data_IF_382817635726
#
_entry.id   IF_382817635726
#
_cell.length_a   1.000
_cell.length_b   1.000
_cell.length_c   1.000
_cell.angle_alpha   90.00
_cell.angle_beta   90.00
_cell.angle_gamma   90.00
#
_symmetry.space_group_name_H-M   'P 1'
#
loop_
_entity.id
_entity.type
_entity.pdbx_description
1 polymer ?
#
# COMPACT_ATOMS: atom_id res chain seq x y z
N UNK A 1 15.86 0.86 -23.67
CA UNK A 1 14.87 0.10 -22.96
C UNK A 1 15.12 0.24 -21.34
N UNK A 2 14.19 0.03 -20.95
CA UNK A 2 14.06 0.38 -19.41
C UNK A 2 14.84 -1.11 -18.66
N UNK A 3 15.70 -0.90 -17.47
CA UNK A 3 16.06 -2.07 -16.83
C UNK A 3 15.07 -2.65 -15.61
N UNK A 4 14.64 -3.63 -15.55
CA UNK A 4 13.30 -4.09 -14.56
C UNK A 4 14.17 -5.60 -13.96
N UNK A 5 14.87 -5.56 -12.87
CA UNK A 5 15.10 -6.78 -12.25
C UNK A 5 14.17 -6.93 -11.13
N UNK A 6 14.23 -8.29 -10.49
CA UNK A 6 13.24 -8.74 -9.03
C UNK A 6 13.90 -10.16 -8.52
N UNK A 7 14.25 -9.92 -7.63
CA UNK A 7 15.16 -10.77 -6.70
C UNK A 7 14.38 -11.00 -5.31
N UNK A 8 14.23 -12.39 -4.98
CA UNK A 8 13.79 -12.78 -3.93
C UNK A 8 14.47 -14.00 -3.46
N UNK A 9 14.61 -14.14 -1.87
CA UNK A 9 15.04 -15.00 -0.84
C UNK A 9 14.10 -15.24 -0.08
N UNK A 10 14.08 -16.70 -0.03
CA UNK A 10 13.70 -17.14 1.64
C UNK A 10 13.65 -18.11 1.91
N UNK A 11 13.85 -18.38 3.36
CA UNK A 11 14.51 -19.42 3.87
C UNK A 11 13.80 -20.04 5.14
N UNK A 12 13.53 -21.25 5.13
CA UNK A 12 12.22 -22.03 6.33
C UNK A 12 13.08 -22.88 6.73
N UNK A 13 12.50 -22.90 7.65
CA UNK A 13 13.36 -24.63 8.40
C UNK A 13 12.71 -24.47 9.65
N UNK A 14 13.05 -25.78 10.75
CA UNK A 14 12.30 -25.22 12.14
C UNK A 14 12.84 -26.76 12.74
N UNK A 15 12.05 -27.03 14.16
CA UNK A 15 13.28 -28.22 14.56
C UNK A 15 11.40 -28.39 15.21
N UNK A 16 11.11 -29.63 15.96
CA UNK A 16 10.21 -30.20 16.74
C UNK A 16 9.30 -28.90 17.58
N UNK A 17 9.93 -28.26 17.81
CA UNK A 17 9.28 -26.70 18.96
C UNK A 17 9.35 -25.59 17.84
N UNK A 18 10.08 -25.32 16.83
CA UNK A 18 10.22 -24.04 16.20
C UNK A 18 10.17 -24.26 14.73
N UNK A 19 9.28 -23.50 14.42
CA UNK A 19 9.38 -23.43 12.47
C UNK A 19 9.23 -21.82 12.47
N UNK A 20 10.07 -21.50 11.24
CA UNK A 20 10.24 -20.07 10.64
C UNK A 20 10.52 -19.91 8.86
N UNK A 21 10.03 -18.80 8.99
CA UNK A 21 9.86 -18.49 7.58
C UNK A 21 10.39 -17.25 7.45
N UNK A 22 11.87 -17.36 6.51
CA UNK A 22 12.06 -15.60 6.54
C UNK A 22 12.16 -15.45 4.92
N UNK A 23 11.93 -14.10 4.27
CA UNK A 23 11.80 -14.04 2.81
C UNK A 23 12.35 -12.19 2.84
N UNK A 24 12.89 -12.07 2.18
CA UNK A 24 13.23 -10.99 2.07
C UNK A 24 13.10 -10.81 -0.27
N UNK A 25 12.64 -9.79 -0.37
CA UNK A 25 12.80 -9.33 -1.79
C UNK A 25 13.15 -7.83 -2.20
N UNK A 26 13.57 -7.99 -3.19
CA UNK A 26 14.33 -6.57 -4.00
C UNK A 26 13.85 -6.47 -5.29
N UNK A 27 13.13 -5.25 -5.69
CA UNK A 27 12.43 -4.97 -6.86
C UNK A 27 12.84 -3.41 -7.78
N UNK A 28 13.67 -3.55 -8.94
CA UNK A 28 14.27 -2.06 -9.26
C UNK A 28 13.63 -2.08 -10.53
N UNK A 29 13.30 -0.75 -10.80
CA UNK A 29 12.72 -0.51 -11.90
C UNK A 29 13.34 1.10 -12.62
N UNK A 30 14.30 1.00 -13.83
CA UNK A 30 14.71 2.78 -14.12
C UNK A 30 13.16 3.37 -15.19
N UNK A 31 13.57 4.04 -15.06
CA UNK A 31 12.65 5.10 -15.89
C UNK A 31 13.01 5.13 -17.69
N UNK A 32 11.82 5.83 -18.38
CA UNK A 32 11.87 5.64 -20.08
C UNK A 32 12.10 6.88 -20.14
N UNK A 33 12.06 7.86 -19.97
CA UNK A 33 12.89 9.54 -20.31
C UNK A 33 14.46 9.30 -20.05
N UNK A 34 14.44 10.36 -21.07
CA UNK A 34 16.32 10.56 -21.23
C UNK A 34 16.29 11.57 -20.45
N UNK A 35 18.31 10.74 -20.28
CA UNK A 35 18.68 11.01 -18.75
C UNK A 35 19.73 12.71 -19.29
N UNK A 36 19.56 13.63 -18.80
CA UNK A 36 20.54 14.73 -19.35
C UNK A 36 21.17 15.24 -18.31
N UNK A 37 22.70 15.87 -18.95
CA UNK A 37 23.86 16.24 -18.12
C UNK A 37 23.56 17.39 -17.14
N UNK A 38 22.59 17.43 -15.87
CA UNK A 38 22.23 18.43 -15.15
C UNK A 38 22.45 17.78 -13.79
N UNK A 39 22.72 19.00 -12.47
CA UNK A 39 23.35 18.54 -11.28
C UNK A 39 22.44 18.18 -10.19
N UNK A 40 21.66 17.55 -10.99
CA UNK A 40 20.46 16.48 -9.88
C UNK A 40 20.00 15.58 -11.30
N UNK A 41 19.68 14.23 -10.83
CA UNK A 41 19.18 13.19 -10.89
C UNK A 41 17.63 13.29 -11.75
N UNK A 42 17.10 13.00 -12.68
CA UNK A 42 15.92 13.41 -13.12
C UNK A 42 15.80 11.81 -13.22
N UNK A 43 16.11 11.04 -13.16
CA UNK A 43 15.53 9.36 -13.85
C UNK A 43 14.26 9.22 -13.02
N UNK A 44 13.39 8.30 -14.06
CA UNK A 44 12.18 7.38 -13.56
C UNK A 44 13.10 6.58 -12.82
N UNK A 45 12.58 6.48 -11.31
CA UNK A 45 13.25 5.16 -10.76
C UNK A 45 12.35 4.48 -9.75
N UNK A 46 11.83 3.65 -9.78
CA UNK A 46 11.16 2.96 -8.54
C UNK A 46 12.13 1.39 -7.79
N UNK A 47 12.24 1.48 -6.69
CA UNK A 47 12.81 0.70 -5.92
C UNK A 47 12.15 0.19 -4.75
N UNK A 48 11.75 -1.13 -4.67
CA UNK A 48 11.54 -1.23 -3.60
C UNK A 48 11.52 -2.80 -2.99
N UNK A 49 11.66 -2.68 -1.67
CA UNK A 49 12.49 -3.88 -0.37
C UNK A 49 11.01 -4.15 0.32
N UNK A 50 10.99 -5.67 0.03
CA UNK A 50 9.86 -6.17 0.95
C UNK A 50 10.74 -6.90 1.91
N UNK A 51 10.18 -7.53 2.82
CA UNK A 51 10.56 -8.00 3.93
C UNK A 51 9.59 -9.13 4.71
N UNK A 52 9.26 -10.32 5.05
CA UNK A 52 8.77 -11.14 6.05
C UNK A 52 9.37 -12.26 7.06
N UNK A 53 9.41 -12.15 7.86
CA UNK A 53 9.61 -13.26 8.96
C UNK A 53 8.03 -13.72 9.98
N UNK A 54 8.02 -14.84 9.90
CA UNK A 54 7.01 -15.52 10.64
C UNK A 54 8.08 -16.74 11.13
N UNK A 55 7.47 -17.07 12.57
CA UNK A 55 7.91 -17.41 13.51
C UNK A 55 6.96 -18.51 14.07
N UNK A 56 6.87 -19.47 14.65
CA UNK A 56 5.96 -20.58 15.89
C UNK A 56 6.91 -21.22 16.42
N UNK A 57 6.67 -20.78 17.66
CA UNK A 57 7.40 -21.58 18.99
C UNK A 57 6.52 -22.14 19.65
N UNK A 58 6.87 -23.65 19.64
CA UNK A 58 5.55 -24.74 20.56
C UNK A 58 6.55 -24.29 22.32
N UNK A 59 6.24 -23.26 23.12
CA UNK A 59 6.63 -23.19 24.10
C UNK A 59 6.30 -24.28 25.15
N UNK A 60 5.31 -24.42 25.38
CA UNK A 60 4.93 -26.05 25.78
C UNK A 60 4.58 -26.91 24.60
N UNK A 61 4.17 -28.44 24.82
CA UNK A 61 3.21 -29.11 24.63
C UNK A 61 1.83 -28.48 24.05
N UNK A 62 1.62 -27.25 24.77
CA UNK A 62 0.21 -26.75 24.72
C UNK A 62 0.36 -25.42 24.56
N UNK A 63 1.32 -24.43 24.62
CA UNK A 63 1.51 -23.48 24.30
C UNK A 63 2.25 -22.83 23.15
N UNK A 64 1.53 -22.22 22.44
CA UNK A 64 2.15 -21.52 21.07
C UNK A 64 2.43 -20.51 20.92
N UNK A 65 3.48 -19.88 20.57
CA UNK A 65 3.49 -18.52 20.41
C UNK A 65 3.98 -18.17 18.86
N UNK A 66 3.06 -17.37 18.13
CA UNK A 66 3.84 -16.87 16.94
C UNK A 66 3.51 -15.77 16.67
N UNK A 67 4.91 -15.14 15.76
CA UNK A 67 4.85 -14.15 15.61
C UNK A 67 5.55 -13.65 14.10
N UNK A 68 4.38 -12.35 13.60
CA UNK A 68 5.10 -12.41 12.24
C UNK A 68 5.32 -10.59 12.13
N UNK A 69 6.20 -10.42 11.17
CA UNK A 69 6.74 -9.37 10.89
C UNK A 69 6.53 -8.79 9.48
N UNK A 70 6.21 -8.61 8.92
CA UNK A 70 6.14 -7.78 7.65
C UNK A 70 6.56 -6.72 6.86
N UNK A 71 6.89 -6.35 6.12
CA UNK A 71 7.10 -4.76 5.82
C UNK A 71 7.72 -4.45 4.36
N UNK A 72 7.48 -3.44 3.64
CA UNK A 72 7.97 -2.56 2.54
C UNK A 72 9.10 -1.57 2.76
N UNK A 73 10.42 -1.01 2.17
CA UNK A 73 10.20 0.25 1.72
C UNK A 73 9.74 0.18 0.06
N UNK A 74 9.48 1.54 -0.09
CA UNK A 74 9.69 1.89 -1.61
C UNK A 74 9.75 3.22 -1.94
N UNK A 75 11.14 2.91 -2.37
CA UNK A 75 11.40 4.99 -2.88
C UNK A 75 11.13 5.20 -4.99
N UNK A 76 10.69 6.10 -4.83
CA UNK A 76 10.50 6.39 -5.74
C UNK A 76 11.02 7.79 -6.23
N UNK A 77 11.67 8.09 -7.44
CA UNK A 77 12.45 9.57 -7.87
C UNK A 77 11.25 9.89 -9.12
N UNK A 78 11.32 10.36 -9.62
CA UNK A 78 10.55 11.47 -10.70
C UNK A 78 11.08 12.97 -11.37
N UNK A 79 10.82 13.20 -12.51
CA UNK A 79 10.95 14.34 -12.29
C UNK A 79 9.66 15.43 -11.61
N UNK A 80 9.64 16.14 -11.68
CA UNK A 80 8.55 17.40 -11.13
C UNK A 80 8.67 18.30 -12.42
N UNK A 81 7.55 18.40 -12.43
CA UNK A 81 6.57 18.95 -13.64
C UNK A 81 5.30 19.97 -13.38
N UNK A 82 5.13 20.15 -12.43
CA UNK A 82 3.87 21.07 -11.84
C UNK A 82 2.52 20.29 -12.23
N UNK A 83 2.77 19.12 -13.17
CA UNK A 83 1.39 18.85 -13.39
C UNK A 83 1.17 17.22 -13.23
N UNK A 84 2.08 16.58 -12.58
CA UNK A 84 2.10 15.70 -12.32
C UNK A 84 2.64 14.79 -13.52
N UNK A 85 2.78 13.22 -13.21
CA UNK A 85 3.32 12.49 -14.55
C UNK A 85 1.95 12.35 -15.91
N UNK A 86 1.04 12.35 -15.37
CA UNK A 86 -0.29 12.28 -16.50
C UNK A 86 0.27 13.83 -17.24
N UNK A 87 0.20 14.59 -16.63
CA UNK A 87 0.28 16.23 -17.30
C UNK A 87 1.83 16.05 -18.39
N UNK A 88 2.55 15.47 -17.77
CA UNK A 88 3.93 14.93 -18.76
C UNK A 88 3.50 14.18 -19.93
N UNK A 89 3.27 12.99 -19.93
CA UNK A 89 2.58 12.32 -21.10
C UNK A 89 1.60 13.36 -22.17
N UNK A 90 0.72 13.56 -21.53
CA UNK A 90 0.16 14.96 -22.64
C UNK A 90 0.97 15.63 -22.98
N UNK A 91 1.51 16.64 -22.30
CA UNK A 91 2.79 17.19 -23.24
C UNK A 91 3.61 16.99 -24.05
N UNK A 92 3.94 15.38 -23.87
CA UNK A 92 4.62 14.79 -24.93
C UNK A 92 4.36 14.26 -25.94
N UNK A 93 2.78 13.96 -25.73
CA UNK A 93 1.73 13.44 -26.94
C UNK A 93 1.39 14.85 -27.69
N UNK A 94 1.41 15.41 -27.71
CA UNK A 94 1.12 16.95 -28.13
C UNK A 94 1.80 18.05 -28.50
N UNK A 95 3.20 17.84 -28.35
CA UNK A 95 4.37 18.18 -28.64
C UNK A 95 4.59 18.17 -30.33
N UNK A 96 4.53 19.02 -31.18
CA UNK A 96 4.99 18.93 -32.08
C UNK A 96 6.68 18.95 -32.62
N UNK A 97 7.45 18.52 -33.41
CA UNK A 97 8.90 18.89 -33.43
C UNK A 97 9.05 20.17 -34.11
N UNK A 98 8.05 21.19 -34.67
CA UNK A 98 8.84 22.51 -35.08
C UNK A 98 8.01 23.87 -34.34
N UNK A 99 7.05 23.13 -32.75
CA UNK A 99 6.52 24.11 -31.86
C UNK A 99 7.93 23.53 -30.90
N UNK A 100 7.94 22.69 -30.24
CA UNK A 100 9.20 21.88 -29.41
C UNK A 100 10.01 21.03 -29.56
N UNK A 101 10.98 21.26 -30.74
CA UNK A 101 12.17 20.30 -31.03
C UNK A 101 13.28 19.53 -29.50
N UNK A 102 13.01 19.98 -28.52
CA UNK A 102 13.89 20.29 -27.51
C UNK A 102 14.60 20.82 -27.10
N UNK A 103 16.08 20.26 -26.83
CA UNK A 103 17.58 20.98 -26.93
C UNK A 103 18.15 20.91 -28.40
N UNK A 104 18.38 22.75 -28.91
CA UNK A 104 19.17 22.69 -29.40
C UNK A 104 19.83 23.79 -29.41
N UNK A 105 21.53 23.54 -30.00
CA UNK A 105 22.46 24.32 -29.40
C UNK A 105 22.70 24.63 -27.67
N UNK A 106 22.12 23.26 -26.75
CA UNK A 106 22.26 23.31 -25.44
C UNK A 106 20.72 24.35 -25.03
N UNK A 107 20.01 24.85 -25.73
CA UNK A 107 19.34 25.63 -25.57
C UNK A 107 17.74 24.88 -25.71
N UNK A 108 16.89 25.17 -24.46
CA UNK A 108 15.53 24.68 -24.45
C UNK A 108 14.45 25.22 -25.57
N UNK A 109 14.44 25.13 -26.37
CA UNK A 109 13.50 25.32 -27.51
C UNK A 109 12.12 25.22 -27.43
N UNK A 110 11.08 26.49 -26.89
CA UNK A 110 10.05 26.77 -27.78
C UNK A 110 9.46 27.86 -28.56
N UNK A 111 9.07 27.48 -29.75
CA UNK A 111 8.55 28.27 -30.78
C UNK A 111 7.27 29.35 -30.35
N UNK A 112 6.28 28.26 -29.80
CA UNK A 112 4.97 28.48 -29.45
C UNK A 112 4.42 30.10 -29.10
N UNK A 113 5.16 30.81 -28.06
CA UNK A 113 5.42 32.08 -27.53
C UNK A 113 5.44 32.73 -28.68
N UNK A 114 6.33 32.78 -29.76
CA UNK A 114 6.58 34.01 -30.92
C UNK A 114 5.18 34.00 -31.81
N UNK A 115 5.19 32.36 -32.26
CA UNK A 115 4.34 31.87 -33.50
C UNK A 115 3.27 31.47 -32.84
N UNK A 116 2.41 32.07 -32.84
CA UNK A 116 0.67 31.38 -32.62
C UNK A 116 0.58 30.01 -33.24
N UNK A 117 0.79 29.94 -34.64
CA UNK A 117 0.27 29.40 -35.38
C UNK A 117 0.62 27.81 -34.87
N UNK A 118 1.94 27.92 -34.36
CA UNK A 118 2.81 26.64 -33.91
C UNK A 118 2.37 26.53 -32.53
N UNK A 119 1.19 26.60 -31.86
CA UNK A 119 0.90 26.55 -30.41
C UNK A 119 0.32 24.92 -30.66
N UNK A 120 0.73 24.35 -28.92
CA UNK A 120 0.23 23.21 -29.20
C UNK A 120 -1.31 23.20 -28.49
N UNK A 121 -2.14 22.16 -28.73
CA UNK A 121 -4.11 22.16 -28.44
C UNK A 121 -3.68 22.33 -27.27
N UNK A 122 -3.07 22.21 -26.00
CA UNK A 122 -3.60 22.54 -24.94
C UNK A 122 -2.10 22.74 -24.00
N UNK A 123 -1.88 23.92 -23.67
CA UNK A 123 -1.36 24.57 -23.08
C UNK A 123 -0.03 25.20 -22.95
N UNK A 124 0.25 24.94 -24.42
CA UNK A 124 1.88 25.84 -24.50
C UNK A 124 2.75 25.02 -23.79
N UNK A 125 2.67 23.75 -23.47
CA UNK A 125 3.71 22.94 -22.72
C UNK A 125 4.73 22.66 -23.87
N UNK A 126 6.35 22.22 -23.64
CA UNK A 126 7.10 21.54 -24.33
C UNK A 126 6.89 20.09 -24.18
N UNK A 127 7.24 18.99 -24.95
CA UNK A 127 7.14 17.59 -24.54
C UNK A 127 8.34 17.48 -23.84
N UNK A 128 9.90 18.67 -24.00
CA UNK A 128 10.49 18.51 -22.07
C UNK A 128 9.98 18.80 -21.61
N UNK A 129 9.09 19.50 -21.10
CA UNK A 129 8.53 19.97 -19.64
C UNK A 129 8.92 19.74 -18.20
N UNK A 130 9.73 18.31 -18.68
CA UNK A 130 10.13 17.91 -17.38
C UNK A 130 11.57 18.33 -17.45
N UNK A 131 12.27 18.70 -18.39
CA UNK A 131 13.94 19.43 -18.36
C UNK A 131 14.44 20.19 -17.39
N UNK A 132 14.76 20.02 -16.57
CA UNK A 132 15.29 21.62 -15.61
C UNK A 132 14.22 21.89 -14.79
N UNK A 133 13.06 21.26 -14.70
CA UNK A 133 12.06 21.76 -13.78
C UNK A 133 12.03 20.81 -12.33
N UNK A 134 13.05 20.16 -11.64
CA UNK A 134 13.49 19.71 -10.31
C UNK A 134 13.05 18.31 -10.54
N UNK A 135 12.76 17.89 -9.10
CA UNK A 135 12.73 16.20 -9.60
C UNK A 135 11.82 16.21 -7.73
N UNK A 136 10.87 14.74 -7.95
CA UNK A 136 10.16 14.36 -6.79
C UNK A 136 10.49 13.13 -6.19
N UNK A 137 10.88 12.65 -4.99
CA UNK A 137 11.28 12.05 -4.27
C UNK A 137 10.16 11.43 -3.43
N UNK A 138 9.81 9.96 -3.29
CA UNK A 138 9.18 9.58 -2.60
C UNK A 138 9.44 8.17 -1.62
N UNK A 139 9.13 8.61 -0.58
CA UNK A 139 9.79 7.76 0.30
C UNK A 139 8.84 6.90 1.39
N UNK A 140 8.00 5.52 1.18
CA UNK A 140 7.33 5.03 1.16
C UNK A 140 7.46 3.16 2.14
N UNK A 141 7.51 3.45 3.77
CA UNK A 141 7.87 2.79 4.69
C UNK A 141 6.51 1.87 5.19
N UNK A 142 6.62 0.43 5.31
CA UNK A 142 5.55 -0.14 5.91
C UNK A 142 5.82 -1.08 6.67
N UNK A 143 5.36 -0.87 8.28
CA UNK A 143 5.56 -2.03 8.98
C UNK A 143 4.46 -2.36 9.40
N UNK A 144 4.24 -4.48 10.13
CA UNK A 144 3.58 -4.74 10.30
C UNK A 144 3.62 -5.85 11.49
N UNK A 145 3.47 -6.11 12.16
CA UNK A 145 3.97 -6.94 13.12
C UNK A 145 2.64 -7.58 14.25
N UNK A 146 2.32 -8.70 14.08
CA UNK A 146 1.31 -9.65 14.95
C UNK A 146 2.48 -10.29 15.99
N UNK A 147 1.71 -10.47 17.27
CA UNK A 147 1.88 -11.61 18.14
C UNK A 147 1.05 -12.03 18.91
N UNK A 148 0.59 -13.59 18.68
CA UNK A 148 -0.39 -14.43 19.11
C UNK A 148 0.11 -15.25 20.14
N UNK A 149 -0.68 -15.35 20.99
CA UNK A 149 -0.08 -16.48 22.26
C UNK A 149 -1.44 -17.40 21.95
N UNK A 150 -1.11 -19.16 21.50
CA UNK A 150 -2.22 -19.81 21.66
C UNK A 150 -2.23 -20.65 22.73
N UNK A 151 -3.32 -21.19 23.57
CA UNK A 151 -3.25 -21.94 24.57
C UNK A 151 -4.06 -23.10 24.67
N UNK A 152 -3.74 -24.29 24.40
CA UNK A 152 -4.78 -25.41 24.67
C UNK A 152 -5.45 -25.72 25.91
N UNK A 153 -6.37 -25.73 26.23
CA UNK A 153 -7.28 -25.91 27.66
C UNK A 153 -8.30 -27.12 27.75
N UNK A 154 -6.74 -28.51 26.66
CA UNK A 154 -7.76 -29.68 27.29
C UNK A 154 -7.58 -29.88 28.30
N UNK A 155 -7.09 -29.79 29.44
CA UNK A 155 -6.98 -29.85 30.96
C UNK A 155 -8.23 -29.65 31.55
N UNK A 156 -9.16 -28.63 30.48
CA UNK A 156 -10.28 -28.30 31.24
C UNK A 156 -11.48 -29.07 30.81
N UNK A 157 -11.58 -28.98 29.33
CA UNK A 157 -12.16 -30.12 28.59
C UNK A 157 -11.58 -29.74 26.95
N UNK A 158 -11.97 -31.08 26.49
CA UNK A 158 -11.17 -31.63 24.90
C UNK A 158 -11.57 -30.69 23.98
N UNK A 159 -10.87 -30.33 22.95
CA UNK A 159 -11.04 -29.27 21.96
C UNK A 159 -11.08 -27.96 22.45
N UNK A 160 -10.97 -27.69 23.99
CA UNK A 160 -11.19 -25.91 24.34
C UNK A 160 -9.63 -25.28 24.14
N UNK A 161 -9.81 -23.74 23.47
CA UNK A 161 -8.18 -23.39 23.48
C UNK A 161 -8.79 -22.06 23.42
N UNK A 162 -7.49 -21.03 24.03
CA UNK A 162 -7.44 -20.08 24.23
C UNK A 162 -6.69 -19.28 23.76
N UNK A 163 -6.83 -18.02 22.88
CA UNK A 163 -5.98 -16.86 22.08
C UNK A 163 -5.96 -15.67 22.34
N UNK A 164 -4.85 -14.84 23.02
CA UNK A 164 -4.52 -13.39 22.82
C UNK A 164 -3.87 -13.19 21.42
N UNK A 165 -4.12 -12.04 20.47
CA UNK A 165 -3.04 -11.23 19.63
C UNK A 165 -3.34 -9.85 19.80
N UNK A 166 -2.14 -9.81 19.51
CA UNK A 166 -1.89 -8.10 19.09
C UNK A 166 -1.48 -7.91 17.61
N UNK A 167 -1.63 -7.19 17.43
CA UNK A 167 -1.02 -6.32 15.52
C UNK A 167 -0.68 -5.20 15.56
N UNK A 168 0.22 -4.72 14.88
CA UNK A 168 0.37 -3.31 15.04
C UNK A 168 1.22 -3.21 13.53
N UNK A 169 0.31 -2.10 13.14
CA UNK A 169 0.48 -1.35 11.71
C UNK A 169 0.96 -0.38 11.69
N UNK A 170 2.10 0.42 10.77
CA UNK A 170 2.73 1.73 10.69
C UNK A 170 3.34 2.01 9.21
N UNK A 171 2.55 3.32 9.19
CA UNK A 171 2.74 3.65 7.47
C UNK A 171 3.39 4.99 7.83
N UNK A 172 4.78 5.56 6.61
CA UNK A 172 5.14 6.77 6.99
C UNK A 172 5.18 6.93 5.05
N UNK A 173 5.27 7.62 5.08
CA UNK A 173 5.68 8.17 3.57
C UNK A 173 6.52 9.90 3.56
N UNK A 174 7.36 9.98 3.58
CA UNK A 174 8.27 11.26 3.22
C UNK A 174 8.29 11.46 1.98
N UNK A 175 8.52 12.87 1.54
CA UNK A 175 8.02 13.93 0.44
C UNK A 175 9.43 14.75 0.91
N UNK A 176 10.14 14.43 -0.56
CA UNK A 176 11.10 15.41 -0.98
C UNK A 176 11.05 16.11 -1.96
N UNK A 177 10.76 17.29 -2.72
CA UNK A 177 10.63 17.72 -3.98
C UNK A 177 11.15 18.91 -3.92
N UNK A 178 11.91 19.34 -5.36
CA UNK A 178 12.49 20.29 -5.62
C UNK A 178 12.38 20.72 -6.68
N UNK A 179 11.56 22.31 -7.05
CA UNK A 179 11.30 22.69 -8.55
C UNK A 179 12.44 23.74 -9.00
N UNK A 180 12.66 23.81 -10.39
CA UNK A 180 13.09 25.38 -11.10
C UNK A 180 12.76 26.05 -11.90
N UNK A 181 13.10 26.79 -12.42
CA UNK A 181 12.69 27.33 -13.66
C UNK A 181 13.48 26.60 -14.74
N UNK A 182 13.59 27.01 -15.76
CA UNK A 182 14.51 26.60 -17.01
C UNK A 182 13.89 28.18 -18.27
N UNK A 183 15.15 29.09 -18.19
CA UNK A 183 14.69 29.50 -19.80
C UNK A 183 14.19 28.80 -20.90
N UNK A 184 13.35 28.91 -21.99
CA UNK A 184 13.28 28.85 -23.50
C UNK A 184 13.42 29.50 -24.42
N UNK A 185 13.91 29.11 -25.32
CA UNK A 185 14.15 30.15 -26.72
C UNK A 185 13.37 29.56 -27.75
N UNK A 186 13.03 30.92 -28.37
CA UNK A 186 12.12 31.33 -29.82
C UNK A 186 13.70 31.11 -30.83
N UNK A 187 13.62 30.60 -31.87
CA UNK A 187 14.52 30.69 -32.61
C UNK A 187 14.62 32.12 -33.73
N UNK A 188 14.67 32.98 -34.12
CA UNK A 188 14.26 33.70 -35.10
C UNK A 188 15.58 34.24 -36.26
N UNK A 189 14.87 33.61 -37.27
CA UNK A 189 15.82 34.01 -38.54
C UNK A 189 16.37 35.16 -38.82
N UNK A 190 17.75 35.87 -38.76
CA UNK A 190 18.45 37.16 -39.22
C UNK A 190 17.93 37.55 -40.20
N UNK A 191 17.98 38.68 -41.17
CA UNK A 191 18.40 39.18 -42.97
C UNK A 191 19.30 38.40 -43.57
N UNK A 192 20.70 38.18 -42.80
CA UNK A 192 21.62 37.21 -43.13
C UNK A 192 21.54 36.06 -42.64
N UNK A 193 20.44 35.20 -43.18
CA UNK A 193 20.09 34.20 -43.10
C UNK A 193 20.77 33.22 -41.74
N UNK A 194 21.83 33.87 -40.35
CA UNK A 194 21.61 33.24 -39.27
C UNK A 194 20.57 33.47 -38.74
N UNK A 195 20.80 31.79 -37.15
CA UNK A 195 19.63 31.84 -36.52
C UNK A 195 19.88 32.68 -35.28
N UNK A 196 19.45 33.58 -34.69
CA UNK A 196 19.56 34.15 -33.13
C UNK A 196 18.03 33.77 -32.52
N UNK A 197 18.80 33.70 -30.76
CA UNK A 197 17.98 33.12 -29.99
C UNK A 197 17.29 34.02 -29.08
N UNK A 198 15.86 34.27 -29.42
CA UNK A 198 15.15 35.29 -28.18
C UNK A 198 14.73 34.19 -26.96
N UNK A 199 15.29 34.74 -25.77
CA UNK A 199 15.21 34.02 -24.48
C UNK A 199 14.39 34.74 -23.73
N UNK A 200 13.62 33.59 -23.11
CA UNK A 200 11.77 33.98 -22.42
C UNK A 200 12.39 32.84 -20.99
N UNK A 201 12.26 34.02 -19.79
CA UNK A 201 12.43 33.63 -18.58
C UNK A 201 13.46 33.29 -17.99
N UNK A 202 14.05 32.73 -17.20
CA UNK A 202 15.89 32.79 -16.43
C UNK A 202 15.54 31.53 -15.64
N UNK A 203 16.71 30.84 -15.53
CA UNK A 203 17.31 29.63 -14.78
C UNK A 203 16.64 30.44 -13.32
N UNK A 204 16.36 29.32 -12.98
CA UNK A 204 16.89 29.39 -11.13
C UNK A 204 17.35 28.01 -10.47
N UNK A 205 17.58 28.29 -9.03
CA UNK A 205 18.22 27.65 -8.53
C UNK A 205 17.37 26.58 -7.89
N UNK A 206 17.57 25.58 -7.38
CA UNK A 206 16.77 24.71 -7.01
C UNK A 206 16.02 24.77 -5.75
N UNK A 207 14.52 25.16 -5.21
CA UNK A 207 13.97 25.40 -4.66
C UNK A 207 13.56 24.05 -3.93
N UNK A 208 13.77 23.96 -2.78
CA UNK A 208 12.55 22.52 -2.16
C UNK A 208 11.56 23.03 -1.08
N UNK A 209 10.91 22.33 -1.67
CA UNK A 209 9.63 22.61 -1.18
C UNK A 209 9.65 21.06 -0.10
N UNK A 210 9.62 21.61 1.76
CA UNK A 210 9.05 20.56 2.61
C UNK A 210 7.24 20.15 2.46
N UNK A 211 7.12 18.76 2.13
CA UNK A 211 6.05 18.30 2.60
C UNK A 211 5.72 17.92 3.45
N UNK A 212 4.34 18.28 4.41
CA UNK A 212 4.06 16.63 5.46
C UNK A 212 4.28 15.42 5.44
N UNK A 213 4.62 14.64 6.20
CA UNK A 213 4.70 13.48 5.60
C UNK A 213 3.59 12.61 5.94
N UNK A 214 2.83 11.51 5.22
CA UNK A 214 2.14 10.98 5.24
C UNK A 214 2.40 9.77 6.08
N UNK A 215 1.22 10.02 7.13
CA UNK A 215 1.90 9.01 8.80
C UNK A 215 0.55 8.22 8.76
N UNK A 216 -0.02 7.00 8.92
CA UNK A 216 -0.74 6.16 9.40
C UNK A 216 -0.11 4.91 10.36
N UNK A 217 -1.12 5.16 11.44
CA UNK A 217 -0.64 3.95 12.40
C UNK A 217 -2.32 3.23 13.30
N UNK A 218 -1.69 2.19 12.98
CA UNK A 218 -3.15 1.24 13.70
C UNK A 218 -2.34 0.15 14.62
N UNK A 219 -3.54 -0.32 15.78
CA UNK A 219 -3.31 -1.45 16.36
C UNK A 219 -4.83 -1.97 16.47
N UNK A 220 -4.31 -3.65 16.71
CA UNK A 220 -5.94 -4.05 17.03
C UNK A 220 -5.26 -5.28 18.15
N UNK A 221 -5.91 -5.62 18.79
CA UNK A 221 -5.88 -6.59 20.00
C UNK A 221 -7.32 -7.54 20.04
N UNK A 222 -7.38 -8.75 20.81
CA UNK A 222 -8.00 -9.44 20.05
C UNK A 222 -7.63 -10.56 21.37
N UNK A 223 -8.88 -10.85 21.94
CA UNK A 223 -8.73 -12.40 23.00
C UNK A 223 -10.02 -13.18 22.55
N UNK A 224 -9.68 -14.89 22.08
CA UNK A 224 -10.63 -15.51 22.28
C UNK A 224 -10.72 -16.95 22.79
N UNK A 225 -11.89 -17.42 23.06
CA UNK A 225 -12.31 -18.76 23.35
C UNK A 225 -12.65 -19.10 22.38
N UNK A 226 -11.83 -20.52 22.26
CA UNK A 226 -12.48 -21.53 21.00
C UNK A 226 -12.66 -23.03 21.67
N UNK A 227 -14.04 -23.35 20.86
CA UNK A 227 -14.17 -24.93 21.32
C UNK A 227 -14.45 -25.59 20.23
N UNK A 228 -13.91 -27.02 19.92
CA UNK A 228 -14.18 -27.49 18.91
C UNK A 228 -14.04 -29.10 18.91
N UNK A 229 -15.58 -29.76 19.12
CA UNK A 229 -15.02 -31.36 19.62
C UNK A 229 -16.33 -32.26 18.09
N UNK A 230 -16.11 -33.09 18.33
CA UNK A 230 -16.52 -34.28 17.62
C UNK A 230 -17.16 -35.22 18.67
N UNK A 231 -18.00 -35.47 18.62
CA UNK A 231 -18.87 -36.79 19.74
C UNK A 231 -19.87 -37.33 18.36
N UNK A 232 -19.06 -38.53 17.93
CA UNK A 232 -19.67 -39.64 17.38
C UNK A 232 -19.71 -38.86 15.63
N UNK A 233 -21.57 -38.73 15.37
CA UNK A 233 -21.40 -38.21 14.08
C UNK A 233 -22.13 -36.34 14.01
N UNK A 234 -21.76 -35.72 15.45
CA UNK A 234 -21.91 -34.51 15.92
C UNK A 234 -20.59 -33.99 16.02
N UNK A 235 -20.14 -32.66 14.71
CA UNK A 235 -19.46 -31.76 15.42
C UNK A 235 -19.72 -30.44 15.56
N UNK A 236 -18.95 -29.76 16.60
CA UNK A 236 -19.51 -28.78 17.35
C UNK A 236 -18.39 -27.79 17.27
N UNK A 237 -18.80 -26.65 17.50
CA UNK A 237 -17.92 -25.51 17.40
C UNK A 237 -18.53 -24.17 18.41
N UNK A 238 -17.68 -23.63 18.83
CA UNK A 238 -17.86 -22.34 19.40
C UNK A 238 -16.86 -21.61 19.68
N UNK A 239 -17.33 -19.88 19.26
CA UNK A 239 -16.10 -18.89 19.59
C UNK A 239 -16.90 -17.85 20.41
N UNK A 240 -16.25 -17.64 21.06
CA UNK A 240 -16.40 -16.26 21.88
C UNK A 240 -15.28 -15.19 21.60
N UNK A 241 -14.90 -13.96 21.24
CA UNK A 241 -14.04 -13.40 20.77
C UNK A 241 -14.28 -12.17 21.39
N UNK A 242 -13.53 -11.52 21.78
CA UNK A 242 -13.73 -9.78 21.96
C UNK A 242 -12.32 -9.18 21.30
N UNK A 243 -12.94 -8.33 20.48
CA UNK A 243 -11.56 -7.24 19.79
C UNK A 243 -11.94 -5.97 20.29
N UNK A 244 -10.45 -5.16 19.58
CA UNK A 244 -10.31 -3.72 19.91
C UNK A 244 -9.34 -3.60 19.08
N UNK A 245 -9.45 -2.01 18.50
CA UNK A 245 -9.20 -1.18 17.43
C UNK A 245 -8.60 0.20 17.71
N UNK A 246 -7.28 0.53 17.08
CA UNK A 246 -7.58 2.03 17.16
C UNK A 246 -6.50 2.21 15.90
N UNK A 247 -7.52 3.36 15.11
CA UNK A 247 -6.78 3.86 13.45
C UNK A 247 -6.52 5.37 14.17
N UNK A 248 -4.87 5.78 13.94
CA UNK A 248 -4.03 7.20 14.13
C UNK A 248 -4.31 7.25 12.79
N UNK A 249 -4.54 8.47 12.88
CA UNK A 249 -4.55 9.77 11.36
C UNK A 249 -5.29 9.56 10.37
N UNK A 250 -6.57 8.63 10.26
CA UNK A 250 -7.91 8.54 9.53
C UNK A 250 -7.61 9.54 8.43
N UNK A 251 -7.09 9.41 6.80
CA UNK A 251 -7.85 10.12 6.03
C UNK A 251 -9.17 11.18 6.17
N UNK A 252 -9.76 11.29 6.88
CA UNK A 252 -11.32 12.15 6.82
C UNK A 252 -11.03 13.30 8.28
N UNK A 253 -10.04 12.62 9.28
CA UNK A 253 -9.76 13.71 10.43
C UNK A 253 -8.53 13.56 10.89
N UNK A 254 -7.82 13.75 10.13
CA UNK A 254 -6.25 13.29 10.72
C UNK A 254 -6.35 13.47 12.34
N UNK A 255 -6.47 14.19 13.05
CA UNK A 255 -6.51 14.32 14.33
C UNK A 255 -6.85 13.99 15.43
N UNK A 256 -8.47 13.11 14.91
CA UNK A 256 -8.81 12.58 15.66
C UNK A 256 -9.10 11.07 15.36
N UNK A 257 -8.02 10.12 16.54
CA UNK A 257 -8.55 8.80 16.47
C UNK A 257 -9.91 7.99 16.43
N UNK A 258 -9.60 6.71 15.56
CA UNK A 258 -11.05 6.27 15.59
C UNK A 258 -10.73 4.78 15.94
N UNK A 259 -11.63 4.69 17.29
CA UNK A 259 -11.76 3.04 17.93
C UNK A 259 -13.12 2.58 17.86
N UNK A 260 -12.58 1.01 18.10
CA UNK A 260 -13.93 0.23 17.68
C UNK A 260 -13.87 -1.05 19.01
N UNK A 261 -14.54 -1.51 19.50
CA UNK A 261 -14.94 -2.45 20.29
C UNK A 261 -15.93 -3.42 19.51
N UNK A 262 -15.14 -4.76 19.91
CA UNK A 262 -15.98 -6.22 19.57
C UNK A 262 -16.26 -7.60 20.27
N UNK A 263 -17.49 -7.70 20.56
CA UNK A 263 -17.83 -8.62 20.97
C UNK A 263 -18.25 -9.99 20.36
N UNK A 264 -17.65 -11.00 19.69
CA UNK A 264 -18.53 -11.83 18.79
C UNK A 264 -18.51 -12.86 19.28
N UNK A 265 -19.56 -13.29 19.42
CA UNK A 265 -20.13 -14.87 19.84
C UNK A 265 -20.39 -15.60 18.18
N UNK A 266 -20.28 -16.92 17.78
CA UNK A 266 -20.63 -17.57 17.08
C UNK A 266 -20.60 -19.24 17.22
N UNK A 267 -21.56 -19.96 17.30
CA UNK A 267 -21.51 -21.21 17.28
C UNK A 267 -22.25 -22.28 16.21
N UNK A 268 -21.26 -23.08 15.94
CA UNK A 268 -21.95 -24.18 14.69
C UNK A 268 -22.06 -25.50 14.91
N UNK A 269 -22.84 -26.26 14.31
CA UNK A 269 -23.11 -27.27 14.61
C UNK A 269 -23.44 -28.22 13.41
N UNK A 270 -22.88 -29.13 12.89
CA UNK A 270 -23.12 -30.15 11.66
C UNK A 270 -23.10 -31.33 12.31
N UNK A 271 -24.22 -32.21 11.69
CA UNK A 271 -24.59 -33.62 11.85
C UNK A 271 -24.08 -34.45 10.88
N UNK A 272 -23.35 -35.51 10.57
CA UNK A 272 -22.99 -36.42 9.56
C UNK A 272 -22.53 -35.71 8.15
N UNK A 273 -21.96 -34.47 8.51
CA UNK A 273 -21.72 -33.65 7.34
C UNK A 273 -22.90 -32.96 6.38
N UNK A 274 -24.06 -33.88 7.07
CA UNK A 274 -24.94 -33.41 5.81
C UNK A 274 -26.16 -32.37 6.27
N UNK A 275 -26.18 -32.00 7.89
CA UNK A 275 -26.85 -30.93 8.28
C UNK A 275 -26.25 -30.01 9.09
N UNK A 276 -26.47 -29.09 8.84
CA UNK A 276 -25.36 -27.59 9.28
C UNK A 276 -26.26 -26.38 9.99
N UNK A 277 -25.74 -26.41 10.69
CA UNK A 277 -26.39 -24.80 11.37
C UNK A 277 -25.49 -23.71 12.29
N UNK A 278 -25.27 -22.46 12.43
CA UNK A 278 -24.42 -21.66 12.42
C UNK A 278 -25.00 -20.33 12.49
N UNK A 279 -24.85 -19.78 14.42
CA UNK A 279 -25.31 -18.83 14.74
C UNK A 279 -24.15 -18.01 15.13
N UNK A 280 -24.11 -16.63 14.80
CA UNK A 280 -23.49 -15.53 15.18
C UNK A 280 -24.07 -14.39 15.72
N UNK A 281 -23.43 -13.95 16.51
CA UNK A 281 -23.41 -12.73 17.45
C UNK A 281 -22.89 -11.80 17.56
N UNK A 282 -22.76 -10.31 16.83
CA UNK A 282 -22.11 -9.05 17.08
C UNK A 282 -22.41 -8.34 17.69
N UNK A 283 -21.88 -7.97 18.77
CA UNK A 283 -22.35 -6.91 19.62
C UNK A 283 -21.01 -5.46 19.79
N UNK A 284 -21.01 -4.64 18.84
CA UNK A 284 -20.07 -3.78 18.38
C UNK A 284 -20.19 -2.38 18.95
N UNK A 285 -18.93 -1.80 18.77
CA UNK A 285 -19.15 -0.25 19.52
C UNK A 285 -18.18 0.54 18.43
N UNK A 286 -19.19 1.97 18.50
CA UNK A 286 -17.97 2.79 17.45
C UNK A 286 -17.91 3.89 18.63
N UNK A 287 -16.50 4.75 18.36
CA UNK A 287 -16.56 6.18 18.70
C UNK A 287 -16.98 6.97 17.77
N UNK A 288 -17.49 6.95 16.95
CA UNK A 288 -18.04 7.82 15.30
C UNK A 288 -19.69 7.86 15.92
N UNK A 289 -20.01 7.16 16.86
CA UNK A 289 -21.08 7.26 17.37
C UNK A 289 -21.51 8.06 18.41
N UNK A 290 -22.52 9.16 19.47
CA UNK A 290 -22.53 9.70 20.25
C UNK A 290 -22.81 8.97 21.65
N UNK A 291 -22.19 9.09 22.64
CA UNK A 291 -22.72 8.54 23.62
C UNK A 291 -23.92 7.72 23.98
N UNK A 292 -23.83 6.33 24.65
CA UNK A 292 -25.02 5.88 24.67
C UNK A 292 -25.42 5.41 23.41
N UNK A 293 -25.13 5.78 22.23
CA UNK A 293 -25.75 5.02 21.14
C UNK A 293 -24.17 4.29 20.37
N UNK A 294 -23.40 4.08 20.77
CA UNK A 294 -22.46 3.59 20.09
C UNK A 294 -22.31 2.19 19.85
N UNK A 295 -23.30 1.00 20.78
CA UNK A 295 -22.85 -0.16 20.52
C UNK A 295 -24.30 -0.41 19.53
N UNK A 296 -23.94 -1.85 19.13
CA UNK A 296 -25.29 -2.31 18.29
C UNK A 296 -25.05 -3.24 18.29
N UNK A 297 -26.02 -4.18 18.17
CA UNK A 297 -25.96 -5.76 18.11
C UNK A 297 -26.51 -6.52 17.03
N UNK A 298 -25.78 -7.39 16.23
CA UNK A 298 -25.81 -8.06 14.86
C UNK A 298 -26.11 -9.43 14.67
N UNK A 299 -27.58 -9.82 15.22
CA UNK A 299 -27.40 -11.56 14.84
C UNK A 299 -27.48 -11.59 13.71
N UNK A 300 -26.85 -12.82 12.93
CA UNK A 300 -26.92 -14.22 12.10
C UNK A 300 -27.23 -15.74 12.40
N UNK A 301 -28.11 -16.08 11.01
CA UNK A 301 -27.94 -17.52 11.15
C UNK A 301 -27.88 -18.10 9.85
N UNK A 302 -27.51 -19.24 9.59
CA UNK A 302 -27.63 -19.92 8.12
C UNK A 302 -27.55 -21.59 9.12
N UNK A 303 -28.36 -22.11 7.47
CA UNK A 303 -28.76 -23.47 7.67
C UNK A 303 -28.47 -24.46 6.47
N UNK A 304 -27.61 -25.53 6.67
CA UNK A 304 -26.74 -25.79 5.27
C UNK A 304 -27.81 -27.61 5.28
N UNK A 305 -27.74 -28.07 4.32
CA UNK A 305 -28.30 -29.50 3.71
C UNK A 305 -27.53 -30.38 2.82
N UNK A 306 -26.81 -31.10 2.68
CA UNK A 306 -26.70 -31.82 1.48
C UNK A 306 -27.40 -32.93 1.26
N UNK A 307 -28.23 -32.88 0.53
CA UNK A 307 -29.50 -33.45 -0.41
C UNK A 307 -28.44 -34.71 -0.90
N UNK A 308 -27.56 -34.75 -1.30
CA UNK A 308 -26.50 -35.55 -2.34
C UNK A 308 -26.11 -37.18 -1.00
N UNK A 309 -26.42 -36.51 0.43
CA UNK A 309 -25.85 -38.03 1.17
C UNK A 309 -27.33 -38.10 1.66
N UNK A 310 -28.46 -38.34 1.45
CA UNK A 310 -29.59 -38.67 1.90
C UNK A 310 -29.68 -40.20 1.39
N UNK A 311 -30.26 -40.71 2.10
CA UNK A 311 -30.78 -42.74 1.16
C UNK A 311 -31.29 -42.45 0.13
N UNK A 312 -32.33 -41.39 -0.20
CA UNK A 312 -33.00 -41.25 -1.43
C UNK A 312 -32.50 -40.75 -2.95
N UNK A 313 -31.30 -39.99 -2.53
CA UNK A 313 -30.56 -39.43 -3.53
C UNK A 313 -29.55 -40.63 -3.95
N UNK A 314 -29.26 -41.59 -3.05
CA UNK A 314 -28.25 -42.33 -3.27
C UNK A 314 -28.55 -43.69 -4.30
N UNK A 315 -28.61 -43.78 -5.27
CA UNK A 315 -29.16 -44.94 -6.04
C UNK A 315 -28.73 -46.88 -5.80
#
# INVERSE_FOLDING_TARGET
MTLQTQHNVNISGGTDRVRYFISAGAYTQGGLFKEFDLPYNLSYQYNRFNYRSNLDIDVTKTTTLSMNIAGNVNNASKPYTGQGSAGMLINMYYSTPFSSPGLVDGKLVNASTDYPDLRMPFTGGSGMGYYGGGFMRTSNNTLNADVQLKQKLDFITKGLSFHIKGSYNSGFTSYTQASASVATYTPVLQEDGTIAYKKYGQNSQLKYEDKDPAKSRDWYMEAALNYAREFGNHHVSALLLYNQSKIYYPSAYSDIPRGMVGIVGRATYDWKNRYMAEFNIGYNGSENYAPGKRFGTFPAGSFGWIVSEEKFWKP
#
